data_IF_662333940118
#
_entry.id   IF_662333940118
#
_cell.length_a   1.000
_cell.length_b   1.000
_cell.length_c   1.000
_cell.angle_alpha   90.00
_cell.angle_beta   90.00
_cell.angle_gamma   90.00
#
_symmetry.space_group_name_H-M   'P 1'
#
loop_
_entity.id
_entity.type
_entity.pdbx_description
1 polymer ?
#
# COMPACT_ATOMS: atom_id res chain seq x y z
N UNK A 1 5.85 17.70 5.77
CA UNK A 1 4.96 17.52 6.95
C UNK A 1 4.68 15.53 6.76
N UNK A 2 4.16 14.61 7.58
CA UNK A 2 3.74 13.29 7.15
C UNK A 2 1.96 14.05 6.92
N UNK A 3 1.37 12.96 5.68
CA UNK A 3 0.49 12.86 5.98
C UNK A 3 -0.23 11.30 6.07
N UNK A 4 -1.48 11.09 6.97
CA UNK A 4 -1.57 9.64 6.70
C UNK A 4 -2.59 8.74 5.58
N UNK A 5 -2.19 8.26 4.70
CA UNK A 5 -2.65 7.95 4.00
C UNK A 5 -3.29 6.27 3.52
N UNK A 6 -4.49 6.04 3.16
CA UNK A 6 -5.29 5.12 3.29
C UNK A 6 -5.14 4.59 1.63
N UNK A 7 -5.03 3.53 0.91
CA UNK A 7 -4.39 2.73 -0.08
C UNK A 7 -5.66 1.68 0.10
N UNK A 8 -6.70 1.31 -0.81
CA UNK A 8 -7.14 -0.17 -0.91
C UNK A 8 -5.88 -0.82 -2.06
N UNK A 9 -6.22 -1.61 -1.81
CA UNK A 9 -5.02 -2.43 -2.84
C UNK A 9 -6.04 -3.67 -2.94
N UNK A 10 -5.80 -4.15 -4.35
CA UNK A 10 -6.72 -4.93 -4.74
C UNK A 10 -5.85 -6.54 -4.68
N UNK A 11 -6.16 -7.42 -3.72
CA UNK A 11 -5.66 -8.73 -3.89
C UNK A 11 -6.43 -9.61 -4.44
N UNK A 12 -5.75 -10.52 -5.22
CA UNK A 12 -6.26 -11.70 -6.45
C UNK A 12 -6.25 -11.71 -7.35
N UNK A 13 -6.71 -12.45 -7.87
CA UNK A 13 -6.65 -13.24 -9.41
C UNK A 13 -7.79 -12.57 -10.36
N UNK A 14 -7.42 -13.09 -11.60
CA UNK A 14 -8.24 -12.74 -12.36
C UNK A 14 -10.05 -13.18 -12.29
N UNK A 15 -10.05 -14.38 -11.07
CA UNK A 15 -11.21 -15.26 -10.86
C UNK A 15 -11.91 -15.16 -9.56
N UNK A 16 -11.08 -14.36 -8.10
CA UNK A 16 -11.14 -14.17 -6.99
C UNK A 16 -10.10 -13.01 -6.56
N UNK A 17 -11.05 -12.01 -6.08
CA UNK A 17 -9.73 -10.72 -5.28
C UNK A 17 -10.56 -10.08 -4.06
N UNK A 18 -9.89 -9.72 -3.41
CA UNK A 18 -10.19 -9.24 -2.32
C UNK A 18 -9.83 -7.85 -2.45
N UNK A 19 -10.18 -6.48 -1.89
CA UNK A 19 -9.86 -5.52 -1.48
C UNK A 19 -9.80 -5.01 0.13
N UNK A 20 -8.03 -5.20 0.07
CA UNK A 20 -7.68 -4.83 1.59
C UNK A 20 -7.11 -3.19 1.71
N UNK A 21 -7.69 -2.37 2.52
CA UNK A 21 -7.53 -1.03 3.22
C UNK A 21 -6.40 -1.39 4.10
N UNK A 22 -5.44 -0.39 3.79
CA UNK A 22 -4.18 -0.34 3.81
C UNK A 22 -4.30 0.99 4.57
N UNK A 23 -3.38 1.81 5.42
CA UNK A 23 -3.38 2.81 6.11
C UNK A 23 -1.50 3.27 6.59
N UNK A 24 -0.85 4.40 5.99
CA UNK A 24 0.42 4.31 5.87
C UNK A 24 0.57 5.98 5.87
N UNK A 25 2.05 6.39 6.25
CA UNK A 25 2.20 7.87 6.64
C UNK A 25 3.26 8.07 5.55
N UNK A 26 2.92 9.03 4.54
CA UNK A 26 3.19 9.75 3.27
C UNK A 26 3.45 10.49 3.60
N UNK A 27 5.36 11.03 3.41
CA UNK A 27 5.43 12.15 3.52
C UNK A 27 5.35 13.10 2.45
N UNK A 28 5.84 14.43 2.96
CA UNK A 28 6.20 15.58 1.60
C UNK A 28 7.04 15.13 0.63
N UNK A 29 6.79 15.05 -0.66
CA UNK A 29 7.96 15.01 -1.80
C UNK A 29 7.82 13.31 -2.12
N UNK A 30 7.33 12.68 -1.14
CA UNK A 30 7.62 10.97 -1.28
C UNK A 30 6.79 10.76 -2.27
N UNK A 31 6.74 9.56 -3.33
CA UNK A 31 6.47 9.50 -4.66
C UNK A 31 5.20 7.87 -4.22
N UNK A 32 4.59 7.80 -4.77
CA UNK A 32 3.28 6.58 -4.59
C UNK A 32 3.98 5.40 -4.63
N UNK A 33 4.63 5.14 -5.04
CA UNK A 33 5.48 3.86 -5.41
C UNK A 33 6.51 4.05 -4.59
N UNK A 34 7.15 4.42 -3.41
CA UNK A 34 8.15 4.45 -2.35
C UNK A 34 7.13 3.81 -1.49
N UNK A 35 5.71 4.53 -0.97
CA UNK A 35 4.85 3.97 -0.35
C UNK A 35 4.33 3.17 0.00
N UNK A 36 4.10 2.25 -1.90
CA UNK A 36 3.85 1.31 -1.78
C UNK A 36 5.14 0.21 -1.43
N UNK A 37 6.19 0.18 -2.09
CA UNK A 37 7.54 -0.46 -1.44
C UNK A 37 7.37 -0.68 0.05
N UNK A 38 7.19 0.38 0.71
CA UNK A 38 7.12 0.23 2.39
C UNK A 38 5.84 -0.29 2.72
N UNK A 39 4.80 -0.49 1.99
CA UNK A 39 3.61 -1.18 2.37
C UNK A 39 3.98 -2.58 2.43
N UNK A 40 4.50 -2.71 1.17
CA UNK A 40 5.04 -4.28 0.94
C UNK A 40 6.07 -4.71 2.04
N UNK A 41 7.37 -3.90 2.14
CA UNK A 41 7.68 -4.25 3.14
C UNK A 41 7.44 -4.26 4.88
N UNK A 42 6.39 -4.16 5.28
CA UNK A 42 5.74 -3.53 6.50
C UNK A 42 4.42 -4.56 6.31
N UNK A 43 3.83 -4.36 6.26
CA UNK A 43 2.08 -4.67 6.41
C UNK A 43 1.83 -5.71 5.38
N UNK A 44 2.59 -5.91 3.84
CA UNK A 44 1.93 -6.76 3.39
C UNK A 44 3.05 -7.68 2.29
N UNK A 45 4.07 -7.82 3.17
CA UNK A 45 5.42 -8.84 2.81
C UNK A 45 5.56 -9.68 1.69
N UNK A 46 4.29 -10.32 1.16
CA UNK A 46 3.83 -11.52 0.38
C UNK A 46 3.75 -10.50 -0.86
N UNK A 47 3.43 -9.12 -0.87
CA UNK A 47 3.50 -8.26 -2.05
C UNK A 47 4.51 -8.60 -3.50
N UNK A 48 5.62 -9.20 -2.83
CA UNK A 48 6.36 -8.68 -3.64
C UNK A 48 7.05 -10.41 -4.36
#
# INVERSE_FOLDING_TARGET
MSRKVKLRIWRGDAKEGKLEDVSVEANEGEVVLDVIHRVQGTQIPDLA
#
